data_IF_006901666292
#
_entry.id   IF_006901666292
#
_cell.length_a   1.000
_cell.length_b   1.000
_cell.length_c   1.000
_cell.angle_alpha   90.00
_cell.angle_beta   90.00
_cell.angle_gamma   90.00
#
_symmetry.space_group_name_H-M   'P 1'
#
loop_
_entity.id
_entity.type
_entity.pdbx_description
1 polymer ?
#
# COMPACT_ATOMS: atom_id res chain seq x y z
N UNK A 1 -20.41 -24.22 -0.85
CA UNK A 1 -20.49 -23.81 -2.15
C UNK A 1 -21.65 -22.64 -2.56
N UNK A 2 -20.86 -21.88 -3.71
CA UNK A 2 -21.96 -20.68 -4.23
C UNK A 2 -22.56 -21.08 -4.74
N UNK A 3 -23.87 -20.49 -5.71
CA UNK A 3 -24.28 -20.31 -6.59
C UNK A 3 -24.24 -18.53 -6.66
N UNK A 4 -22.88 -17.99 -7.87
CA UNK A 4 -23.07 -16.99 -8.59
C UNK A 4 -24.62 -16.36 -8.96
N UNK A 5 -25.21 -15.35 -8.55
CA UNK A 5 -26.88 -15.30 -9.00
C UNK A 5 -26.04 -13.24 -9.67
N UNK A 6 -24.86 -12.79 -9.76
CA UNK A 6 -24.97 -11.53 -10.63
C UNK A 6 -25.47 -11.49 -12.11
N UNK A 7 -26.21 -12.23 -12.96
CA UNK A 7 -26.58 -11.96 -14.00
C UNK A 7 -28.07 -12.25 -13.93
N UNK A 8 -29.10 -12.18 -12.69
CA UNK A 8 -30.23 -12.39 -12.27
C UNK A 8 -30.63 -11.60 -11.42
N UNK A 9 -29.83 -10.65 -10.90
CA UNK A 9 -30.26 -10.03 -10.16
C UNK A 9 -31.58 -8.95 -10.27
N UNK A 10 -32.26 -8.10 -9.45
CA UNK A 10 -33.25 -6.91 -9.08
C UNK A 10 -32.11 -6.00 -8.49
N UNK A 11 -32.29 -4.94 -9.59
CA UNK A 11 -32.18 -3.38 -8.89
C UNK A 11 -33.27 -2.74 -7.78
N UNK A 12 -34.16 -3.39 -7.51
CA UNK A 12 -35.54 -2.39 -6.56
C UNK A 12 -35.70 -3.57 -5.86
N UNK A 13 -35.04 -4.74 -5.49
CA UNK A 13 -35.32 -5.76 -4.79
C UNK A 13 -33.71 -6.35 -4.59
N UNK A 14 -33.71 -7.14 -3.48
CA UNK A 14 -32.59 -8.09 -3.63
C UNK A 14 -33.23 -9.19 -3.87
N UNK A 15 -34.04 -9.30 -4.04
CA UNK A 15 -34.64 -10.96 -4.32
C UNK A 15 -34.34 -11.02 -5.76
N UNK A 16 -33.73 -12.16 -6.34
CA UNK A 16 -34.08 -12.26 -7.94
C UNK A 16 -35.60 -13.38 -7.93
N UNK A 17 -36.10 -12.02 -9.10
CA UNK A 17 -37.34 -12.93 -9.37
C UNK A 17 -37.23 -14.10 -10.05
N UNK A 18 -35.83 -14.59 -10.89
CA UNK A 18 -35.74 -16.20 -11.28
C UNK A 18 -35.31 -17.10 -10.45
N UNK A 19 -35.55 -17.33 -9.76
CA UNK A 19 -35.67 -18.79 -8.69
C UNK A 19 -35.49 -19.82 -9.50
N UNK A 20 -35.60 -19.82 -10.35
CA UNK A 20 -35.17 -21.34 -11.17
C UNK A 20 -34.01 -21.55 -11.78
N UNK A 21 -33.18 -20.50 -12.17
CA UNK A 21 -31.64 -20.53 -12.53
C UNK A 21 -30.94 -20.56 -10.83
N UNK A 22 -31.39 -19.89 -10.01
CA UNK A 22 -30.92 -20.26 -8.51
C UNK A 22 -30.97 -21.81 -8.05
N UNK A 23 -31.75 -22.40 -8.01
CA UNK A 23 -32.49 -23.51 -7.54
C UNK A 23 -31.74 -24.70 -8.44
N UNK A 24 -31.53 -24.27 -10.25
CA UNK A 24 -30.74 -25.04 -11.18
C UNK A 24 -29.19 -25.06 -10.62
N UNK A 25 -28.29 -24.04 -10.20
CA UNK A 25 -27.28 -23.83 -10.17
C UNK A 25 -27.29 -24.44 -8.56
N UNK A 26 -27.97 -24.19 -7.95
CA UNK A 26 -27.51 -24.77 -6.35
C UNK A 26 -27.83 -26.71 -6.86
N UNK A 27 -28.36 -27.28 -7.01
CA UNK A 27 -28.61 -28.63 -7.48
C UNK A 27 -27.40 -28.72 -8.54
N UNK A 28 -26.84 -27.93 -9.66
CA UNK A 28 -25.61 -28.71 -9.97
C UNK A 28 -24.52 -28.73 -9.40
N UNK A 29 -23.97 -27.89 -8.08
CA UNK A 29 -22.91 -28.39 -6.82
C UNK A 29 -23.61 -28.83 -6.45
N UNK A 30 -24.64 -29.72 -5.95
CA UNK A 30 -24.88 -30.40 -4.96
C UNK A 30 -24.75 -31.39 -5.71
N UNK A 31 -24.99 -31.86 -7.08
CA UNK A 31 -25.06 -33.26 -7.52
C UNK A 31 -23.45 -33.13 -7.72
N UNK A 32 -22.44 -31.85 -7.67
CA UNK A 32 -21.21 -32.27 -7.76
C UNK A 32 -20.61 -32.44 -7.06
N UNK A 33 -21.03 -31.82 -6.34
CA UNK A 33 -19.85 -31.95 -4.73
C UNK A 33 -20.59 -32.93 -3.62
N UNK A 34 -21.67 -33.23 -3.78
CA UNK A 34 -22.21 -34.02 -2.45
C UNK A 34 -22.78 -35.27 -3.47
N UNK A 35 -22.67 -34.98 -4.32
CA UNK A 35 -23.53 -36.40 -5.09
C UNK A 35 -22.36 -37.27 -5.91
N UNK A 36 -21.55 -36.40 -5.63
CA UNK A 36 -20.11 -37.20 -6.67
C UNK A 36 -19.92 -37.13 -8.62
N UNK A 37 -20.97 -36.34 -9.22
CA UNK A 37 -21.20 -36.33 -10.14
C UNK A 37 -20.28 -35.15 -11.18
N UNK A 38 -18.76 -35.79 -10.77
CA UNK A 38 -17.83 -34.84 -11.49
C UNK A 38 -17.26 -34.31 -12.94
N UNK A 39 -18.35 -35.20 -13.35
CA UNK A 39 -18.21 -34.82 -15.02
C UNK A 39 -18.79 -33.27 -15.53
N UNK A 40 -19.76 -32.96 -14.18
CA UNK A 40 -20.91 -31.91 -14.69
C UNK A 40 -19.57 -30.27 -14.25
N UNK A 41 -19.82 -29.45 -15.30
CA UNK A 41 -19.58 -28.42 -15.17
C UNK A 41 -21.04 -27.72 -14.50
N UNK A 42 -20.58 -27.47 -13.02
CA UNK A 42 -21.38 -26.75 -11.87
C UNK A 42 -20.87 -25.42 -11.22
N UNK A 43 -19.54 -25.02 -11.53
CA UNK A 43 -18.91 -24.42 -10.53
C UNK A 43 -18.69 -23.00 -11.65
N UNK A 44 -19.14 -22.05 -11.02
CA UNK A 44 -19.09 -20.47 -11.82
C UNK A 44 -17.71 -20.09 -12.27
N UNK A 45 -17.47 -19.46 -13.16
CA UNK A 45 -15.75 -18.93 -13.27
C UNK A 45 -15.51 -18.18 -12.52
N UNK A 46 -14.68 -18.40 -11.34
CA UNK A 46 -13.73 -17.71 -10.85
C UNK A 46 -12.42 -16.77 -11.05
N UNK A 47 -12.38 -15.77 -10.10
CA UNK A 47 -10.88 -15.11 -10.19
C UNK A 47 -9.80 -16.34 -9.73
N UNK A 48 -8.76 -16.32 -10.30
CA UNK A 48 -7.83 -17.44 -10.30
C UNK A 48 -6.26 -16.47 -10.24
N UNK A 49 -6.55 -15.82 -10.90
CA UNK A 49 -4.39 -15.01 -11.00
C UNK A 49 -4.79 -13.75 -11.93
N UNK A 50 -4.15 -12.73 -11.57
CA UNK A 50 -3.95 -11.43 -12.12
C UNK A 50 -2.44 -11.18 -12.38
N UNK A 51 -1.92 -10.99 -14.03
CA UNK A 51 -0.46 -10.74 -14.45
C UNK A 51 -0.15 -8.87 -15.35
N UNK A 52 0.45 -8.86 -15.13
CA UNK A 52 0.91 -7.52 -16.06
C UNK A 52 1.49 -8.39 -17.49
N UNK A 53 1.11 -7.24 -18.57
CA UNK A 53 1.38 -7.52 -19.77
C UNK A 53 1.88 -6.15 -20.40
N UNK A 54 2.59 -5.56 -20.60
CA UNK A 54 2.81 -4.21 -20.77
C UNK A 54 2.04 -3.41 -19.73
N UNK A 55 1.25 -2.73 -21.04
CA UNK A 55 0.11 -1.59 -20.47
C UNK A 55 -1.37 -2.70 -20.66
N UNK A 56 -1.17 -3.65 -20.17
CA UNK A 56 -2.44 -4.71 -19.94
C UNK A 56 -2.48 -5.53 -18.54
N UNK A 57 -3.46 -5.58 -18.10
CA UNK A 57 -3.74 -6.93 -17.03
C UNK A 57 -4.35 -8.10 -17.92
N UNK A 58 -3.99 -9.14 -17.13
CA UNK A 58 -4.34 -10.68 -18.19
C UNK A 58 -5.27 -11.24 -16.62
N UNK A 59 -6.25 -11.06 -16.91
CA UNK A 59 -7.08 -11.99 -15.91
C UNK A 59 -7.32 -13.96 -16.16
N UNK A 60 -6.54 -14.43 -15.17
CA UNK A 60 -7.72 -15.79 -15.71
C UNK A 60 -8.20 -16.29 -14.52
N UNK A 61 -9.25 -17.40 -14.80
CA UNK A 61 -10.70 -17.63 -14.29
C UNK A 61 -10.45 -18.95 -13.84
N UNK A 62 -10.54 -19.32 -12.97
CA UNK A 62 -10.77 -21.03 -12.96
C UNK A 62 -12.22 -21.42 -13.07
N UNK A 63 -12.65 -22.71 -13.29
CA UNK A 63 -13.99 -23.13 -13.91
C UNK A 63 -14.19 -22.96 -14.45
N UNK A 64 -12.95 -22.18 -15.75
CA UNK A 64 -13.99 -22.31 -17.61
C UNK A 64 -12.67 -22.51 -18.29
N UNK A 65 -13.10 -23.19 -19.38
CA UNK A 65 -12.44 -23.43 -20.51
C UNK A 65 -12.25 -22.48 -21.41
N UNK A 66 -13.31 -21.67 -21.93
CA UNK A 66 -13.74 -20.70 -22.44
C UNK A 66 -14.52 -19.51 -21.92
N UNK A 67 -14.27 -18.79 -21.44
CA UNK A 67 -14.89 -17.27 -21.37
C UNK A 67 -16.46 -16.30 -22.95
N UNK A 68 -17.62 -16.40 -22.55
CA UNK A 68 -17.73 -15.42 -23.80
C UNK A 68 -18.85 -14.26 -22.98
N UNK A 69 -19.64 -13.80 -23.63
CA UNK A 69 -20.65 -12.99 -23.14
C UNK A 69 -21.85 -13.42 -23.40
N UNK A 70 -23.00 -13.44 -22.96
CA UNK A 70 -24.35 -14.45 -23.33
C UNK A 70 -24.97 -13.19 -24.20
N UNK A 71 -24.62 -12.02 -24.81
CA UNK A 71 -25.00 -11.34 -25.65
C UNK A 71 -24.29 -10.95 -26.78
N UNK A 72 -23.13 -11.58 -26.97
CA UNK A 72 -22.07 -11.24 -27.64
C UNK A 72 -21.50 -9.77 -28.10
N UNK A 73 -21.90 -8.85 -26.85
CA UNK A 73 -20.77 -7.68 -26.78
C UNK A 73 -20.06 -7.70 -26.05
N UNK A 74 -19.16 -6.79 -26.03
CA UNK A 74 -17.69 -6.75 -25.00
C UNK A 74 -18.46 -7.07 -23.32
N UNK A 75 -17.33 -7.75 -22.92
CA UNK A 75 -17.74 -7.78 -21.56
C UNK A 75 -17.78 -6.33 -20.66
N UNK A 76 -19.06 -6.00 -19.72
CA UNK A 76 -19.00 -4.94 -19.12
C UNK A 76 -18.66 -5.10 -17.75
N UNK A 77 -18.47 -3.76 -17.10
CA UNK A 77 -17.89 -3.74 -15.60
C UNK A 77 -16.64 -4.94 -14.99
N UNK A 78 -15.57 -4.41 -16.07
CA UNK A 78 -14.10 -4.71 -15.94
C UNK A 78 -13.72 -3.25 -15.57
N UNK A 79 -12.71 -3.11 -14.74
CA UNK A 79 -12.22 -1.94 -13.99
C UNK A 79 -10.65 -1.70 -14.04
N UNK A 80 -9.78 -1.25 -14.21
CA UNK A 80 -8.33 -1.28 -13.49
C UNK A 80 -7.99 -0.04 -13.49
N UNK A 81 -6.62 -0.23 -12.25
CA UNK A 81 -6.53 0.68 -12.14
C UNK A 81 -4.56 1.14 -11.55
N UNK A 82 -3.88 2.36 -11.75
CA UNK A 82 -2.80 2.42 -11.68
C UNK A 82 -2.52 2.25 -10.11
N UNK A 83 -1.43 2.59 -9.69
CA UNK A 83 -0.93 2.13 -8.71
C UNK A 83 -1.98 3.85 -7.66
N UNK A 84 -2.14 4.78 -8.11
CA UNK A 84 -3.06 5.98 -7.71
C UNK A 84 -4.41 5.79 -7.06
N UNK A 85 -4.87 3.91 -7.32
CA UNK A 85 -6.21 3.42 -6.80
C UNK A 85 -7.76 4.16 -7.97
N UNK A 86 -7.00 4.74 -8.52
CA UNK A 86 -8.32 5.55 -9.22
C UNK A 86 -8.53 4.55 -10.68
N UNK A 87 -10.07 4.31 -10.17
CA UNK A 87 -10.36 2.79 -11.32
C UNK A 87 -11.10 3.29 -12.92
N UNK A 88 -10.72 3.25 -13.74
CA UNK A 88 -11.25 3.21 -15.14
C UNK A 88 -11.89 2.09 -15.64
N UNK A 89 -13.17 2.45 -16.61
CA UNK A 89 -13.25 0.94 -17.60
C UNK A 89 -12.37 1.02 -17.97
N UNK A 90 -12.32 -0.73 -18.00
CA UNK A 90 -11.28 -1.28 -19.51
C UNK A 90 -12.42 -1.85 -20.40
N UNK A 91 -11.09 -1.84 -21.52
CA UNK A 91 -11.74 -2.58 -22.69
C UNK A 91 -11.57 -4.08 -22.61
N UNK A 92 -11.87 -5.32 -22.69
CA UNK A 92 -11.66 -6.31 -22.67
C UNK A 92 -11.67 -6.90 -23.85
N UNK A 93 -10.42 -7.94 -24.30
CA UNK A 93 -10.57 -8.98 -24.67
C UNK A 93 -10.62 -10.84 -24.07
N UNK A 94 -11.39 -11.51 -24.51
CA UNK A 94 -11.49 -12.06 -24.22
C UNK A 94 -10.83 -14.13 -24.90
N UNK A 95 -9.83 -14.39 -24.19
CA UNK A 95 -8.64 -15.52 -24.51
C UNK A 95 -8.91 -16.66 -24.31
N UNK A 96 -10.02 -17.91 -24.31
CA UNK A 96 -9.94 -19.18 -23.16
C UNK A 96 -10.94 -18.39 -22.34
N UNK A 97 -10.04 -19.19 -21.10
CA UNK A 97 -10.43 -18.49 -19.99
C UNK A 97 -10.06 -17.41 -19.31
N UNK A 98 -9.22 -16.53 -19.90
CA UNK A 98 -8.77 -15.68 -19.52
C UNK A 98 -9.37 -14.39 -20.41
N UNK A 99 -9.25 -12.87 -19.41
CA UNK A 99 -9.87 -11.86 -19.66
C UNK A 99 -8.40 -11.03 -19.95
N UNK A 100 -8.37 -9.73 -20.61
CA UNK A 100 -7.52 -9.22 -20.98
C UNK A 100 -7.63 -7.70 -21.04
N UNK A 101 -7.08 -7.31 -20.21
CA UNK A 101 -7.66 -5.43 -19.45
C UNK A 101 -6.57 -4.48 -19.97
N UNK A 102 -7.28 -3.08 -20.79
CA UNK A 102 -6.37 -2.72 -20.81
C UNK A 102 -7.51 -0.72 -20.56
N UNK A 103 -6.79 -0.17 -21.08
CA UNK A 103 -7.55 1.51 -20.97
C UNK A 103 -6.59 2.42 -21.20
N UNK A 104 -6.95 3.57 -22.30
CA UNK A 104 -6.16 4.87 -22.53
C UNK A 104 -5.59 5.30 -21.27
N UNK A 105 -6.67 5.45 -20.30
CA UNK A 105 -6.90 6.34 -18.88
C UNK A 105 -5.77 5.68 -17.73
N UNK A 106 -4.94 4.94 -18.27
CA UNK A 106 -4.28 3.63 -17.38
C UNK A 106 -2.92 3.47 -17.81
N UNK A 107 -2.05 3.52 -17.73
CA UNK A 107 -0.93 3.33 -18.74
C UNK A 107 -0.12 2.41 -17.92
N UNK A 108 0.05 2.02 -16.81
CA UNK A 108 0.69 0.84 -16.04
C UNK A 108 -0.55 0.45 -15.35
N UNK A 109 -1.21 -0.61 -15.14
CA UNK A 109 -1.82 -1.12 -14.63
C UNK A 109 -1.83 -2.19 -13.19
N UNK A 110 -2.11 -2.01 -12.14
CA UNK A 110 -1.97 -2.41 -10.89
C UNK A 110 -2.87 -3.67 -10.40
N UNK A 111 -4.20 -2.60 -10.76
CA UNK A 111 -5.62 -3.23 -10.42
C UNK A 111 -6.17 -3.86 -10.92
N UNK A 112 -6.92 -4.86 -10.55
CA UNK A 112 -8.18 -5.26 -11.48
C UNK A 112 -9.28 -5.52 -10.58
N UNK A 113 -11.13 -5.13 -11.17
CA UNK A 113 -12.23 -5.41 -10.32
C UNK A 113 -12.91 -5.77 -11.85
N UNK A 114 -13.92 -7.07 -11.03
CA UNK A 114 -15.35 -7.23 -12.17
C UNK A 114 -16.37 -6.94 -11.42
N UNK A 115 -17.47 -6.64 -11.87
CA UNK A 115 -18.90 -6.43 -11.13
C UNK A 115 -18.60 -6.04 -9.65
N UNK A 116 -17.83 -4.82 -9.41
CA UNK A 116 -17.99 -4.29 -8.25
C UNK A 116 -18.21 -3.07 -7.90
N UNK A 117 -19.99 -3.43 -8.20
CA UNK A 117 -20.74 -2.50 -8.01
C UNK A 117 -22.17 -2.93 -7.35
N UNK A 118 -22.74 -2.18 -6.63
CA UNK A 118 -24.16 -2.50 -6.15
C UNK A 118 -25.10 -3.27 -7.29
N UNK A 119 -25.69 -2.56 -8.52
CA UNK A 119 -26.20 -2.53 -9.81
C UNK A 119 -25.87 -2.74 -10.82
N UNK A 120 -25.25 -4.27 -10.89
CA UNK A 120 -24.39 -4.70 -11.97
C UNK A 120 -25.27 -6.00 -12.90
N UNK A 121 -25.87 -6.14 -13.37
CA UNK A 121 -26.37 -7.11 -14.44
C UNK A 121 -25.32 -7.62 -15.28
N UNK A 122 -24.43 -8.69 -15.03
CA UNK A 122 -23.83 -9.57 -15.79
C UNK A 122 -24.02 -10.39 -16.78
N UNK A 123 -23.08 -10.31 -17.81
CA UNK A 123 -23.08 -11.23 -19.09
C UNK A 123 -21.90 -12.06 -19.50
N UNK A 124 -20.91 -11.86 -18.33
CA UNK A 124 -19.28 -13.08 -18.88
C UNK A 124 -19.99 -14.10 -18.28
N UNK A 125 -19.89 -15.36 -18.89
CA UNK A 125 -20.04 -16.77 -18.56
C UNK A 125 -19.28 -17.94 -19.01
N UNK A 126 -19.40 -19.08 -18.47
CA UNK A 126 -18.31 -20.09 -18.84
C UNK A 126 -19.02 -20.87 -20.32
N UNK A 127 -18.61 -21.88 -20.61
CA UNK A 127 -19.15 -22.50 -21.88
C UNK A 127 -20.50 -22.88 -21.90
N UNK A 128 -20.68 -23.35 -20.12
CA UNK A 128 -22.10 -23.69 -19.47
C UNK A 128 -23.14 -22.80 -19.19
N UNK A 129 -22.83 -21.58 -19.61
CA UNK A 129 -23.57 -20.05 -19.41
C UNK A 129 -23.25 -19.96 -17.82
N UNK A 130 -23.38 -20.48 -17.11
CA UNK A 130 -22.55 -20.14 -15.42
C UNK A 130 -22.00 -18.71 -15.49
N UNK A 131 -22.48 -17.50 -14.34
CA UNK A 131 -21.87 -16.52 -14.91
C UNK A 131 -20.87 -16.21 -14.05
N UNK A 132 -19.71 -15.84 -14.59
CA UNK A 132 -18.62 -15.22 -13.62
C UNK A 132 -18.40 -14.54 -12.24
N UNK A 133 -18.14 -14.90 -10.98
CA UNK A 133 -18.23 -13.99 -10.03
C UNK A 133 -17.62 -12.92 -9.65
N UNK A 134 -17.83 -11.92 -8.92
CA UNK A 134 -17.17 -10.21 -8.94
C UNK A 134 -15.95 -11.06 -7.99
N UNK A 135 -15.17 -9.98 -8.31
CA UNK A 135 -13.95 -10.03 -7.89
C UNK A 135 -12.94 -8.92 -7.78
N UNK A 136 -11.90 -8.61 -6.97
CA UNK A 136 -10.67 -7.33 -7.14
C UNK A 136 -9.45 -8.20 -6.94
N UNK A 137 -8.61 -7.72 -7.44
CA UNK A 137 -7.07 -7.92 -7.35
C UNK A 137 -6.40 -6.93 -8.09
N UNK A 138 -5.20 -7.13 -7.07
CA UNK A 138 -4.11 -6.53 -6.98
C UNK A 138 -2.65 -7.21 -7.42
N UNK A 139 -1.86 -6.77 -8.34
CA UNK A 139 -0.50 -7.32 -8.29
C UNK A 139 0.40 -6.62 -7.07
N UNK A 140 0.99 -7.51 -6.83
CA UNK A 140 2.47 -7.17 -6.01
C UNK A 140 2.66 -5.61 -6.09
N UNK A 141 2.99 -4.60 -5.47
CA UNK A 141 3.11 -2.90 -5.95
C UNK A 141 4.79 -3.49 -6.16
N UNK A 142 5.62 -2.91 -6.85
CA UNK A 142 6.33 -2.80 -7.36
C UNK A 142 7.22 -2.13 -6.20
N UNK A 143 7.22 -2.17 -4.85
CA UNK A 143 7.81 -1.02 -4.23
C UNK A 143 8.65 -0.09 -3.83
N UNK A 144 9.67 -0.34 -4.68
CA UNK A 144 10.89 0.45 -5.35
C UNK A 144 10.57 0.90 -6.75
N UNK A 145 9.17 1.44 -7.34
CA UNK A 145 8.89 1.61 -9.00
C UNK A 145 8.74 3.02 -8.77
N UNK A 146 8.67 3.30 -7.13
CA UNK A 146 8.53 5.00 -6.96
C UNK A 146 9.42 5.70 -6.86
N UNK A 147 10.57 4.90 -5.85
CA UNK A 147 11.98 5.40 -5.87
C UNK A 147 12.78 5.85 -6.90
N UNK A 148 12.68 4.71 -7.46
CA UNK A 148 13.16 4.72 -9.00
C UNK A 148 12.70 5.52 -10.15
N UNK A 149 11.14 5.91 -10.03
CA UNK A 149 10.71 6.99 -11.19
C UNK A 149 11.49 8.03 -10.11
N UNK A 150 11.27 8.58 -9.03
CA UNK A 150 11.63 10.23 -8.58
C UNK A 150 13.22 10.26 -8.11
N UNK A 151 13.82 9.26 -7.72
CA UNK A 151 15.09 9.08 -7.59
C UNK A 151 16.06 8.10 -8.32
N UNK A 152 16.55 8.59 -9.37
CA UNK A 152 17.41 7.49 -10.18
C UNK A 152 18.38 7.21 -9.28
N UNK A 153 19.05 8.21 -8.69
CA UNK A 153 20.21 8.14 -8.32
C UNK A 153 20.48 7.16 -7.18
N UNK A 154 19.25 6.53 -6.21
CA UNK A 154 19.09 5.74 -5.12
C UNK A 154 19.29 4.29 -5.49
N UNK A 155 19.87 4.16 -6.99
CA UNK A 155 20.33 2.70 -7.79
C UNK A 155 20.95 1.40 -6.69
N UNK A 156 21.75 2.09 -5.62
CA UNK A 156 22.58 1.33 -5.13
C UNK A 156 21.95 0.78 -3.64
N UNK A 157 20.58 1.75 -3.43
CA UNK A 157 19.85 1.79 -1.71
C UNK A 157 19.16 0.24 -2.32
N UNK A 158 19.42 -1.08 -1.10
CA UNK A 158 18.10 -1.66 -1.50
C UNK A 158 17.41 -1.75 -0.44
N UNK A 159 16.16 -1.96 -0.60
CA UNK A 159 14.53 -1.90 0.49
C UNK A 159 15.27 -3.61 1.43
N UNK A 160 15.32 -2.29 2.66
CA UNK A 160 15.23 -2.95 3.53
C UNK A 160 13.81 -3.66 4.35
N UNK A 161 12.85 -2.63 4.50
CA UNK A 161 11.57 -2.86 4.61
C UNK A 161 10.36 -1.91 3.66
N UNK A 162 9.44 -2.33 3.18
CA UNK A 162 9.07 -1.70 2.87
C UNK A 162 7.23 -1.86 3.83
N UNK A 163 6.62 -0.49 3.48
CA UNK A 163 5.77 -0.18 4.73
C UNK A 163 4.73 0.51 4.17
N UNK A 164 3.01 -0.19 3.99
CA UNK A 164 2.12 0.98 3.72
C UNK A 164 1.70 1.36 4.70
N UNK A 165 1.97 2.52 5.00
CA UNK A 165 1.73 3.44 6.43
C UNK A 165 0.11 3.25 6.98
N UNK A 166 -0.53 2.89 5.71
CA UNK A 166 -2.11 2.97 6.31
C UNK A 166 -2.41 1.30 6.85
N UNK A 167 -1.42 0.57 6.75
CA UNK A 167 -1.49 -1.09 7.21
C UNK A 167 -0.79 -1.38 8.24
N UNK A 168 0.31 0.06 8.55
CA UNK A 168 1.87 -0.35 9.26
C UNK A 168 1.58 -1.27 10.63
N UNK A 169 0.16 -1.59 11.27
CA UNK A 169 -0.28 -2.08 12.39
C UNK A 169 -0.95 -2.79 11.77
N UNK A 170 -1.15 -4.22 11.72
CA UNK A 170 -2.42 -4.88 11.98
C UNK A 170 -2.30 -5.55 13.11
N UNK A 171 -3.32 -6.42 14.00
CA UNK A 171 -3.71 -7.06 15.16
C UNK A 171 -2.24 -6.84 16.03
N UNK A 172 -2.09 -5.69 16.22
CA UNK A 172 -1.13 -5.26 16.90
C UNK A 172 0.19 -5.81 16.94
N UNK A 173 0.63 -5.95 15.70
CA UNK A 173 1.83 -6.03 15.67
C UNK A 173 2.37 -5.16 14.14
N UNK A 174 3.43 -4.71 14.17
CA UNK A 174 4.37 -4.11 12.60
C UNK A 174 3.92 -5.20 11.35
N UNK A 175 3.28 -4.48 10.41
CA UNK A 175 3.06 -5.29 9.18
C UNK A 175 3.88 -4.76 7.98
N UNK A 176 4.13 -5.09 7.27
CA UNK A 176 5.23 -4.75 6.25
C UNK A 176 4.95 -5.44 4.71
N UNK A 177 4.59 -4.51 3.94
CA UNK A 177 4.41 -4.98 2.11
C UNK A 177 5.96 -5.93 2.29
N UNK A 178 7.12 -5.42 2.16
CA UNK A 178 8.52 -7.16 2.06
C UNK A 178 9.19 -6.61 3.23
N UNK A 179 9.26 -7.25 3.96
CA UNK A 179 10.24 -7.13 5.11
C UNK A 179 12.16 -8.50 4.49
N UNK A 180 12.98 -7.33 4.34
CA UNK A 180 13.83 -8.07 4.03
C UNK A 180 15.19 -8.40 4.93
N UNK A 181 15.32 -7.54 6.23
CA UNK A 181 15.72 -7.64 7.01
C UNK A 181 16.49 -8.94 7.08
N UNK A 182 16.13 -10.34 6.82
CA UNK A 182 16.45 -11.91 7.12
C UNK A 182 17.66 -11.79 5.88
N UNK A 183 17.27 -11.37 4.53
CA UNK A 183 18.13 -11.38 3.42
C UNK A 183 19.66 -10.61 3.49
N UNK A 184 19.61 -9.93 4.37
CA UNK A 184 20.83 -8.74 4.39
C UNK A 184 21.42 -8.65 5.71
N UNK A 185 20.93 -9.64 6.87
CA UNK A 185 21.69 -9.89 8.19
C UNK A 185 23.16 -10.36 7.76
N UNK A 186 24.05 -9.33 8.80
CA UNK A 186 25.44 -9.63 8.59
C UNK A 186 25.89 -8.61 7.91
N UNK A 187 25.59 -8.55 6.41
CA UNK A 187 25.44 -7.31 5.94
C UNK A 187 25.93 -5.54 6.48
N UNK A 188 27.44 -5.33 6.74
CA UNK A 188 27.51 -3.69 6.78
C UNK A 188 26.84 -2.96 6.23
N UNK A 189 26.46 -1.66 6.54
CA UNK A 189 25.24 -0.59 6.46
C UNK A 189 26.41 0.66 5.98
N UNK A 190 26.67 1.32 4.83
CA UNK A 190 27.44 2.12 4.62
C UNK A 190 27.11 3.56 4.69
N UNK A 191 25.10 3.53 4.14
CA UNK A 191 24.24 4.63 4.28
C UNK A 191 22.92 3.84 4.49
N UNK A 192 22.44 4.60 5.13
CA UNK A 192 20.60 4.59 5.89
C UNK A 192 19.86 5.83 4.73
N UNK A 193 19.07 5.23 4.13
CA UNK A 193 18.00 6.27 3.36
C UNK A 193 16.57 6.01 3.75
N UNK A 194 16.07 6.74 3.81
CA UNK A 194 14.34 6.64 3.86
C UNK A 194 13.25 7.40 2.72
N UNK A 195 12.62 6.76 2.45
CA UNK A 195 11.73 7.13 0.95
C UNK A 195 10.27 7.07 1.62
N UNK A 196 9.55 8.48 1.44
CA UNK A 196 8.51 8.74 1.85
C UNK A 196 7.29 9.00 0.68
N UNK A 197 6.79 8.38 -0.05
CA UNK A 197 5.67 8.61 -1.24
C UNK A 197 4.33 8.93 -0.57
N UNK A 198 3.88 10.13 -1.09
CA UNK A 198 2.32 10.30 -0.99
C UNK A 198 1.42 10.26 -1.88
N UNK A 199 0.43 9.63 -2.43
CA UNK A 199 -0.56 10.32 -2.87
C UNK A 199 -1.36 10.47 -2.52
N UNK A 200 -1.93 11.54 -2.61
CA UNK A 200 -3.16 12.68 -2.12
C UNK A 200 -4.51 12.10 -2.97
N UNK A 201 -5.69 11.86 -2.19
CA UNK A 201 -6.98 11.74 -3.04
C UNK A 201 -7.07 12.70 -4.17
N UNK A 202 -6.64 13.66 -4.28
CA UNK A 202 -7.17 14.56 -5.53
C UNK A 202 -5.68 14.37 -6.21
N UNK A 203 -5.21 13.34 -6.37
CA UNK A 203 -4.37 12.76 -7.41
C UNK A 203 -2.57 13.66 -7.50
N UNK A 204 -2.72 14.59 -6.01
CA UNK A 204 -1.23 15.13 -6.30
C UNK A 204 -0.13 14.27 -5.67
N UNK A 205 1.40 14.29 -6.07
CA UNK A 205 2.05 12.92 -5.07
C UNK A 205 2.91 14.13 -4.54
N UNK A 206 3.29 13.37 -3.44
CA UNK A 206 4.73 14.04 -2.68
C UNK A 206 5.74 13.20 -2.39
N UNK A 207 6.82 13.17 -2.63
CA UNK A 207 7.92 12.84 -2.12
C UNK A 207 9.06 13.81 -1.26
N UNK A 208 9.72 12.66 -0.43
CA UNK A 208 11.06 13.00 -0.15
C UNK A 208 12.27 11.72 0.30
N UNK A 209 13.11 11.94 -0.51
CA UNK A 209 14.14 10.84 0.14
C UNK A 209 15.14 11.27 0.80
N UNK A 210 15.36 10.86 1.89
CA UNK A 210 16.51 11.19 2.80
C UNK A 210 17.90 10.07 3.17
N UNK A 211 19.06 10.65 2.96
CA UNK A 211 19.99 9.52 3.43
C UNK A 211 20.95 10.45 4.56
N UNK A 212 21.25 9.37 5.30
CA UNK A 212 22.95 9.58 6.77
C UNK A 212 23.49 8.41 6.89
N UNK A 213 24.36 8.67 7.64
CA UNK A 213 25.31 8.39 8.10
C UNK A 213 24.50 6.94 8.81
N UNK A 214 24.87 6.10 8.78
CA UNK A 214 24.31 4.55 9.95
C UNK A 214 24.65 5.04 11.64
N UNK A 215 22.98 5.09 12.28
CA UNK A 215 23.01 5.03 13.04
C UNK A 215 23.01 4.11 14.27
N UNK A 216 23.07 3.16 13.48
CA UNK A 216 22.99 1.70 14.08
C UNK A 216 23.32 0.76 12.97
N UNK A 217 24.21 -0.66 13.12
CA UNK A 217 23.81 -1.76 12.16
C UNK A 217 23.44 -2.60 12.54
N UNK A 218 22.25 -2.66 13.11
CA UNK A 218 21.41 -3.70 13.42
C UNK A 218 20.36 -3.85 12.50
N UNK A 219 20.19 -4.53 11.51
CA UNK A 219 18.99 -3.91 10.69
C UNK A 219 17.48 -4.33 10.89
N UNK A 220 17.55 -5.39 11.90
CA UNK A 220 15.85 -5.87 12.21
C UNK A 220 15.67 -4.84 13.57
N UNK A 221 16.30 -3.89 13.81
CA UNK A 221 16.28 -2.75 14.60
C UNK A 221 15.53 -1.21 13.57
N UNK A 222 16.21 -1.63 12.24
CA UNK A 222 15.01 -0.55 11.08
C UNK A 222 14.23 -0.46 10.82
N UNK A 223 12.89 -1.43 11.29
CA UNK A 223 12.13 -1.26 10.88
C UNK A 223 11.35 -0.60 11.69
N UNK A 224 9.79 -0.81 11.60
CA UNK A 224 8.78 -0.12 11.98
C UNK A 224 9.14 -0.09 13.68
N UNK A 225 9.10 0.75 14.77
CA UNK A 225 9.33 0.95 15.83
C UNK A 225 8.77 0.75 16.79
N UNK A 226 8.83 -0.66 17.19
CA UNK A 226 7.96 -1.11 17.83
C UNK A 226 8.44 -1.56 19.66
N UNK A 227 8.15 -2.21 20.86
CA UNK A 227 9.06 -2.84 21.57
C UNK A 227 9.26 -3.61 21.63
N UNK A 228 8.54 -4.97 20.75
CA UNK A 228 9.12 -6.41 20.39
C UNK A 228 10.63 -6.10 19.49
N UNK A 229 10.45 -4.91 18.70
CA UNK A 229 11.76 -5.02 17.72
C UNK A 229 13.00 -4.19 18.83
N UNK A 230 12.56 -3.69 19.62
CA UNK A 230 13.52 -2.60 20.09
C UNK A 230 14.35 -1.85 18.91
N UNK A 231 13.29 -1.50 18.35
CA UNK A 231 13.55 0.25 17.73
C UNK A 231 13.03 0.63 17.94
N UNK A 232 14.04 1.69 18.55
CA UNK A 232 13.99 3.09 19.29
C UNK A 232 15.60 3.72 19.56
N UNK A 233 15.07 5.36 18.58
CA UNK A 233 16.33 5.89 18.13
C UNK A 233 15.88 7.58 18.15
N UNK A 234 16.35 7.83 19.55
CA UNK A 234 16.43 9.45 19.61
C UNK A 234 17.86 10.05 19.53
N UNK A 235 18.47 10.63 18.52
CA UNK A 235 19.39 10.74 18.34
C UNK A 235 20.27 12.03 17.25
N UNK A 236 20.65 12.63 17.54
CA UNK A 236 21.43 13.35 16.25
C UNK A 236 22.00 12.04 15.37
N UNK A 237 22.06 12.55 13.97
CA UNK A 237 22.61 12.05 12.76
C UNK A 237 22.84 13.19 11.99
N UNK A 238 24.42 12.28 11.31
CA UNK A 238 25.61 13.21 10.46
C UNK A 238 25.60 13.19 8.65
N UNK A 239 25.71 13.72 8.10
CA UNK A 239 25.42 13.66 6.78
C UNK A 239 24.67 13.30 5.83
N UNK A 240 23.10 14.28 6.49
CA UNK A 240 22.16 14.52 6.08
C UNK A 240 21.89 14.84 4.99
N UNK A 241 21.14 13.94 3.67
CA UNK A 241 20.92 15.04 2.57
C UNK A 241 19.41 14.58 2.59
N UNK A 242 18.98 15.59 1.35
CA UNK A 242 17.13 15.64 1.42
C UNK A 242 17.14 16.10 0.45
N UNK A 243 16.19 15.34 -0.82
CA UNK A 243 15.43 15.92 -1.78
C UNK A 243 14.34 15.21 -1.83
N UNK A 244 13.67 16.32 -2.38
CA UNK A 244 11.61 16.21 -2.23
C UNK A 244 11.52 17.35 -3.47
N UNK A 245 10.35 16.65 -3.71
CA UNK A 245 9.57 17.80 -4.80
C UNK A 245 8.52 18.82 -3.93
N UNK A 246 8.59 18.58 -2.60
CA UNK A 246 7.81 19.30 -1.41
C UNK A 246 7.94 20.89 -1.60
N UNK A 247 7.29 21.71 -2.04
CA UNK A 247 7.15 23.15 -2.17
C UNK A 247 7.95 23.57 -0.79
N UNK A 248 9.21 24.52 -0.41
CA UNK A 248 9.40 24.72 1.16
C UNK A 248 10.11 24.04 2.23
N UNK A 249 10.23 22.38 1.49
CA UNK A 249 11.15 21.61 2.23
C UNK A 249 12.83 21.65 1.46
N UNK A 250 13.64 22.42 2.16
CA UNK A 250 14.85 22.56 1.91
C UNK A 250 15.94 21.37 1.86
N UNK A 251 16.27 21.24 0.05
CA UNK A 251 16.99 20.19 -0.58
C UNK A 251 18.26 20.57 -0.07
N UNK A 252 19.08 19.80 0.15
CA UNK A 252 20.66 19.48 -0.39
C UNK A 252 21.67 18.86 1.02
N UNK A 253 22.35 19.19 1.37
CA UNK A 253 23.21 18.17 2.18
C UNK A 253 23.48 18.94 3.45
N UNK A 254 23.38 18.64 4.77
CA UNK A 254 23.58 18.85 5.57
C UNK A 254 24.67 18.03 6.50
N UNK A 255 25.46 19.09 7.22
CA UNK A 255 26.20 18.45 8.76
C UNK A 255 25.36 17.07 9.79
N UNK A 256 24.10 17.45 9.96
CA UNK A 256 23.17 17.13 10.66
C UNK A 256 22.01 17.18 10.25
N UNK A 257 21.31 15.97 11.16
CA UNK A 257 20.04 16.16 11.27
C UNK A 257 19.60 15.15 12.81
N UNK A 258 18.60 15.28 13.31
CA UNK A 258 17.66 14.52 14.10
C UNK A 258 16.86 13.63 13.77
N UNK A 259 17.13 12.11 14.44
CA UNK A 259 15.97 10.95 14.56
C UNK A 259 14.90 10.97 15.24
N UNK A 260 13.81 10.64 15.60
CA UNK A 260 12.67 10.37 16.48
C UNK A 260 11.55 9.02 16.16
N UNK A 261 11.98 7.90 16.68
CA UNK A 261 11.74 6.81 16.10
C UNK A 261 11.29 6.40 17.59
N UNK A 262 9.93 6.11 17.59
CA UNK A 262 9.40 5.60 18.63
C UNK A 262 8.67 4.26 19.00
N UNK A 263 8.23 3.32 19.97
CA UNK A 263 7.64 2.05 19.36
C UNK A 263 6.31 2.41 20.50
N UNK A 264 6.61 3.40 21.35
CA UNK A 264 5.25 3.54 22.26
C UNK A 264 5.13 5.16 22.43
N UNK A 265 4.30 5.44 23.59
CA UNK A 265 3.19 6.58 23.56
C UNK A 265 4.86 7.72 23.35
N UNK A 266 4.41 8.90 23.10
CA UNK A 266 5.26 10.32 23.72
C UNK A 266 5.96 10.14 25.20
N UNK A 267 7.18 10.17 25.05
CA UNK A 267 7.44 10.79 26.68
C UNK A 267 7.01 12.31 26.91
N UNK A 268 8.09 12.45 27.91
CA UNK A 268 8.32 13.70 28.35
C UNK A 268 9.32 14.38 27.41
N UNK A 269 8.89 15.45 27.13
CA UNK A 269 9.77 16.71 26.47
C UNK A 269 11.44 16.43 26.71
N UNK A 270 12.46 16.63 25.35
CA UNK A 270 13.50 16.78 26.39
C UNK A 270 14.56 15.16 25.76
N UNK A 271 15.00 15.11 24.40
CA UNK A 271 16.14 14.38 24.53
C UNK A 271 17.40 15.06 24.74
N UNK A 272 17.94 15.08 26.01
CA UNK A 272 19.17 15.93 26.61
C UNK A 272 19.82 16.30 25.28
N UNK A 273 19.84 15.07 24.46
CA UNK A 273 21.08 15.03 23.26
C UNK A 273 21.07 15.93 22.33
N UNK A 274 19.60 16.42 21.71
CA UNK A 274 19.31 17.27 21.09
C UNK A 274 19.15 19.21 21.27
N UNK A 275 20.57 19.48 20.62
CA UNK A 275 20.54 20.84 21.20
C UNK A 275 19.23 21.54 20.61
N UNK A 276 18.70 22.59 21.32
CA UNK A 276 17.09 23.25 21.12
C UNK A 276 16.44 22.52 21.29
N UNK A 277 16.64 21.63 21.73
CA UNK A 277 14.74 20.37 21.84
C UNK A 277 13.57 20.70 22.44
N UNK A 278 14.02 21.69 23.74
CA UNK A 278 13.05 22.72 24.22
C UNK A 278 12.27 23.86 23.69
N UNK A 279 12.51 23.96 22.53
CA UNK A 279 12.66 24.84 21.72
C UNK A 279 10.59 25.08 21.59
N UNK A 280 9.77 25.44 21.95
CA UNK A 280 8.27 25.67 22.08
C UNK A 280 8.05 26.08 20.18
N UNK A 281 9.06 26.11 19.24
CA UNK A 281 9.08 26.79 18.18
C UNK A 281 9.49 25.75 17.30
N UNK A 282 10.56 24.77 17.90
CA UNK A 282 11.01 23.80 17.20
C UNK A 282 11.08 22.21 18.02
N UNK A 283 9.91 21.47 18.69
CA UNK A 283 9.83 21.01 19.50
C UNK A 283 10.75 19.08 18.96
N UNK A 284 11.82 19.49 18.17
CA UNK A 284 12.63 18.03 17.80
C UNK A 284 13.11 17.65 18.33
N UNK A 285 13.30 16.52 19.20
CA UNK A 285 13.79 15.64 19.72
C UNK A 285 13.07 15.47 21.47
N UNK A 286 11.76 14.91 20.90
CA UNK A 286 10.90 14.88 22.10
C UNK A 286 11.61 13.61 22.85
N UNK A 287 11.01 13.32 24.47
CA UNK A 287 11.59 12.45 24.80
C UNK A 287 11.14 11.09 24.97
N UNK A 288 11.24 10.28 24.14
CA UNK A 288 10.33 9.09 24.16
C UNK A 288 10.77 8.25 25.99
N UNK A 289 9.67 7.57 26.56
CA UNK A 289 9.71 6.58 27.06
C UNK A 289 10.31 5.08 27.45
N UNK A 290 10.94 4.30 27.56
CA UNK A 290 11.59 3.16 26.95
C UNK A 290 10.39 2.60 26.46
N UNK A 291 10.34 1.33 25.35
CA UNK A 291 9.57 1.23 24.60
C UNK A 291 8.68 -0.32 25.34
N UNK A 292 7.84 0.37 26.07
CA UNK A 292 7.42 -0.90 27.07
C UNK A 292 5.93 -1.18 26.34
N UNK A 293 5.58 -0.82 25.45
CA UNK A 293 4.53 -1.06 24.68
C UNK A 293 4.26 -1.24 23.26
N UNK A 294 3.78 -2.24 22.65
CA UNK A 294 3.67 -1.61 21.15
C UNK A 294 2.49 -0.30 20.75
N UNK A 295 2.88 -0.37 19.98
CA UNK A 295 1.42 0.78 18.91
C UNK A 295 1.17 2.04 18.63
N UNK A 296 2.60 2.54 18.63
CA UNK A 296 2.68 4.26 17.77
C UNK A 296 3.66 3.58 16.62
N UNK A 297 4.58 3.07 16.71
CA UNK A 297 5.26 2.93 15.45
C UNK A 297 6.00 4.14 14.69
N UNK A 298 5.91 5.10 15.68
CA UNK A 298 6.50 6.45 15.29
C UNK A 298 7.67 6.97 14.61
N UNK A 299 8.17 7.88 13.09
CA UNK A 299 9.21 7.68 12.88
C UNK A 299 9.35 9.24 12.18
N UNK A 300 9.98 10.21 12.74
CA UNK A 300 10.14 11.33 12.49
C UNK A 300 12.18 11.65 11.99
N UNK A 301 11.97 12.18 10.89
CA UNK A 301 13.24 12.33 10.70
C UNK A 301 13.22 14.30 10.66
N UNK A 302 14.12 14.95 10.87
CA UNK A 302 14.35 16.93 10.56
C UNK A 302 15.60 16.86 10.37
N UNK A 303 15.57 17.94 9.68
CA UNK A 303 16.59 18.88 9.18
C UNK A 303 16.83 19.85 10.61
N UNK A 304 17.96 19.82 10.80
CA UNK A 304 18.19 20.04 12.51
C UNK A 304 18.38 22.00 11.73
N UNK A 305 19.59 22.18 11.08
CA UNK A 305 19.83 23.36 10.53
C UNK A 305 18.73 24.49 10.17
N UNK A 306 17.42 23.75 9.47
CA UNK A 306 16.76 24.70 8.40
C UNK A 306 15.43 24.53 9.60
N UNK A 307 15.20 24.00 10.93
CA UNK A 307 14.45 23.67 11.29
C UNK A 307 12.90 23.46 10.93
N UNK A 308 13.24 22.27 10.18
CA UNK A 308 12.49 21.30 9.42
C UNK A 308 12.10 20.21 9.63
N UNK A 309 10.72 19.67 9.95
CA UNK A 309 10.14 18.15 9.38
C UNK A 309 10.51 17.63 8.30
N UNK A 310 11.75 16.75 7.95
CA UNK A 310 11.64 16.28 6.74
C UNK A 310 10.60 15.11 6.28
N UNK A 311 10.16 14.17 7.09
CA UNK A 311 9.10 13.33 7.30
C UNK A 311 8.54 13.46 8.23
N UNK A 312 7.27 13.13 8.31
CA UNK A 312 7.09 12.27 9.96
C UNK A 312 5.69 11.08 9.70
N UNK A 313 5.76 9.89 10.08
CA UNK A 313 4.86 9.26 10.34
C UNK A 313 4.81 8.68 11.73
N UNK A 314 3.22 9.05 12.04
CA UNK A 314 3.16 9.52 13.14
C UNK A 314 1.80 8.46 14.11
N UNK A 315 1.72 7.03 13.95
CA UNK A 315 1.22 6.08 13.90
C UNK A 315 0.31 5.86 15.79
N UNK A 316 -0.89 7.06 15.77
CA UNK A 316 -1.31 6.78 17.13
C UNK A 316 -2.27 4.94 16.85
N UNK A 317 -2.25 4.34 17.84
CA UNK A 317 -3.16 2.88 17.55
C UNK A 317 -4.14 3.00 16.80
N UNK A 318 -4.30 2.21 15.54
CA UNK A 318 -5.06 1.72 14.79
C UNK A 318 -5.42 2.45 13.78
N UNK A 319 -4.45 4.03 12.96
CA UNK A 319 -4.77 4.36 11.98
C UNK A 319 -5.91 5.52 11.37
N UNK A 320 -6.47 6.19 12.42
CA UNK A 320 -7.11 7.08 12.26
C UNK A 320 -7.10 8.22 12.67
N UNK A 321 -6.22 8.73 12.76
CA UNK A 321 -5.77 10.17 12.83
C UNK A 321 -4.02 10.29 13.00
N UNK A 322 -3.33 9.40 12.52
CA UNK A 322 -1.50 8.94 12.12
C UNK A 322 -1.13 10.48 11.25
N UNK A 323 -0.79 11.29 12.09
CA UNK A 323 -0.11 12.45 11.22
C UNK A 323 0.88 11.97 10.59
N UNK A 324 0.90 11.97 8.88
CA UNK A 324 1.79 12.05 7.71
C UNK A 324 2.06 12.87 7.03
N UNK A 325 3.24 13.10 6.80
CA UNK A 325 3.67 13.99 6.04
C UNK A 325 4.94 14.36 5.40
N UNK A 326 5.36 15.70 4.80
CA UNK A 326 6.80 16.14 4.24
C UNK A 326 6.39 17.43 4.41
N UNK A 327 7.65 18.24 5.40
CA UNK A 327 7.60 19.35 5.59
C UNK A 327 7.25 19.86 6.69
N UNK A 328 7.50 20.74 7.42
CA UNK A 328 6.46 21.27 8.63
C UNK A 328 5.51 22.01 8.48
N UNK A 329 4.41 21.67 8.74
CA UNK A 329 3.42 22.29 9.40
C UNK A 329 3.30 24.41 9.55
N UNK A 330 2.84 24.74 8.91
CA UNK A 330 2.61 26.30 8.76
C UNK A 330 1.97 26.68 9.87
N UNK A 331 1.25 26.06 10.65
CA UNK A 331 0.00 26.62 11.54
C UNK A 331 0.42 26.27 13.33
N UNK A 332 1.50 26.37 13.08
CA UNK A 332 2.50 26.29 14.94
C UNK A 332 2.79 25.40 15.34
N UNK A 333 2.59 24.19 14.67
CA UNK A 333 3.16 23.02 15.60
C UNK A 333 4.29 22.30 15.01
N UNK A 334 5.35 22.61 15.52
CA UNK A 334 6.67 22.11 14.95
C UNK A 334 6.72 20.76 14.19
N UNK A 335 6.16 20.10 14.57
CA UNK A 335 6.77 18.46 14.68
C UNK A 335 5.26 17.65 13.57
N UNK A 336 5.04 18.82 13.36
CA UNK A 336 3.64 17.97 12.34
C UNK A 336 3.69 18.80 11.32
N UNK A 337 3.11 18.08 10.14
CA UNK A 337 3.97 17.57 8.57
C UNK A 337 2.57 18.64 8.17
N UNK A 338 2.58 18.71 7.10
CA UNK A 338 0.93 19.99 6.49
C UNK A 338 -0.13 18.80 6.34
N UNK A 339 0.25 17.45 6.32
CA UNK A 339 -1.17 16.72 6.01
C UNK A 339 -1.76 16.43 6.91
N UNK A 340 -1.48 16.13 8.10
CA UNK A 340 -2.08 15.61 9.50
C UNK A 340 -3.04 14.37 9.28
N UNK A 341 -3.17 13.75 8.42
CA UNK A 341 -4.33 12.86 8.72
C UNK A 341 -4.00 11.90 7.07
N UNK A 342 -3.96 10.41 7.90
CA UNK A 342 -3.37 9.19 6.52
C UNK A 342 -4.64 9.16 5.73
N UNK A 343 -5.86 9.81 5.92
CA UNK A 343 -7.46 9.89 5.03
C UNK A 343 -7.23 10.65 3.90
N UNK A 344 -6.39 11.65 3.57
CA UNK A 344 -5.65 12.27 3.22
C UNK A 344 -5.89 11.86 1.71
N UNK A 345 -4.72 10.60 2.04
CA UNK A 345 -4.14 9.54 0.88
C UNK A 345 -4.63 8.21 0.07
N UNK A 346 -4.40 8.22 -0.81
CA UNK A 346 -4.73 7.06 -1.05
C UNK A 346 -3.80 5.78 -1.41
N UNK A 347 -2.81 6.16 -1.40
CA UNK A 347 -1.29 6.02 -1.17
C UNK A 347 -0.31 6.49 -0.22
N UNK A 348 0.24 5.64 0.65
CA UNK A 348 1.05 6.13 1.85
C UNK A 348 2.41 5.13 2.07
N UNK A 349 3.43 5.25 1.34
CA UNK A 349 4.44 4.13 1.09
C UNK A 349 5.66 4.70 1.41
N UNK A 350 6.34 4.18 2.58
CA UNK A 350 7.66 4.39 3.42
C UNK A 350 8.54 2.88 2.62
N UNK A 351 9.95 3.40 2.58
CA UNK A 351 10.69 2.32 2.19
C UNK A 351 12.22 2.79 3.02
N UNK A 352 12.28 2.12 4.02
CA UNK A 352 13.66 1.51 4.70
C UNK A 352 14.98 0.97 3.72
N UNK A 353 15.54 1.90 3.85
CA UNK A 353 16.89 1.59 2.71
C UNK A 353 18.52 1.72 3.28
N UNK A 354 19.10 1.08 2.49
CA UNK A 354 20.75 1.14 2.66
C UNK A 354 21.41 0.61 1.33
N UNK A 355 22.55 1.25 1.71
CA UNK A 355 23.58 1.15 0.52
C UNK A 355 24.62 0.44 1.59
N UNK A 356 24.84 -1.29 1.15
CA UNK A 356 25.69 -1.84 1.96
C UNK A 356 26.99 -2.38 1.12
N UNK A 357 27.84 -3.01 2.23
CA UNK A 357 28.70 -3.72 1.46
C UNK A 357 29.01 -4.66 1.51
#
# INVERSE_FOLDING_TARGET
>A
DVADINDIGNFRDIHPRNKQDVGYRLALLALKHTYGKTDLVADSPFFESLKADGSKLVVTFRNAKTLKTRDGKPAPYFEIAGLDGKYFPAAVVLEGNKAILSSDKVAKPYMARYAWNHNVTTTLVNENNLPAGAFRATLPIPVRGQLDANVPEAKNFQVLYAIDAKKAWMNGAPSYLQDNAKQFAGKKIKKLGYFMYLSANNGNTSYVFVTMDPFTQEIGKLGLPAARTKAFFQQMVKNLTVKSNVAGLKNGSFADGNIEFWGSNYGTQNSANIPGADSSKYDFGDGGTSPNSDGYGSMQIHNYKEKQVVFAFNNFRAGSNADIGIGTNRSGHPDYTFSQSMKNYSMALILVLAELE
#
